data_IF_543073110277
#
_entry.id   IF_543073110277
#
_cell.length_a   1.000
_cell.length_b   1.000
_cell.length_c   1.000
_cell.angle_alpha   90.00
_cell.angle_beta   90.00
_cell.angle_gamma   90.00
#
_symmetry.space_group_name_H-M   'P 1'
#
loop_
_entity.id
_entity.type
_entity.pdbx_description
1 polymer ?
#
# COMPACT_ATOMS: atom_id res chain seq x y z
N UNK A 1 15.24 8.38 14.87
CA UNK A 1 14.83 7.93 13.58
C UNK A 1 13.89 8.31 12.66
N UNK A 2 14.47 8.80 11.53
CA UNK A 2 14.05 9.63 10.02
C UNK A 2 12.53 9.32 10.18
N UNK A 3 11.75 10.75 10.38
CA UNK A 3 10.34 10.57 10.01
C UNK A 3 9.59 10.28 8.94
N UNK A 4 9.20 8.80 8.83
CA UNK A 4 8.57 8.58 7.38
C UNK A 4 7.57 9.26 7.01
N UNK A 5 7.47 9.53 5.41
CA UNK A 5 6.11 10.52 5.06
C UNK A 5 4.80 9.96 4.70
N UNK A 6 3.80 10.69 4.90
CA UNK A 6 2.39 9.71 4.68
C UNK A 6 2.37 9.53 3.15
N UNK A 7 1.88 8.80 2.54
CA UNK A 7 1.55 8.25 1.57
C UNK A 7 0.60 9.04 0.96
N UNK A 8 0.83 9.92 -0.39
CA UNK A 8 -0.46 10.77 -0.81
C UNK A 8 -0.63 10.39 -2.11
N UNK A 9 -2.01 10.40 -2.75
CA UNK A 9 -1.79 9.98 -4.41
C UNK A 9 -1.09 10.43 -5.40
N UNK A 10 -0.35 11.14 -5.54
CA UNK A 10 0.73 11.74 -6.23
C UNK A 10 1.83 10.99 -5.98
N UNK A 11 2.28 10.07 -4.89
CA UNK A 11 3.11 9.13 -4.57
C UNK A 11 2.27 8.13 -5.13
N UNK A 12 1.70 7.19 -4.49
CA UNK A 12 0.83 6.30 -4.74
C UNK A 12 0.37 5.99 -6.28
N UNK A 13 0.39 7.18 -7.15
CA UNK A 13 0.50 7.23 -8.43
C UNK A 13 1.47 6.23 -9.61
N UNK A 14 2.94 7.31 -8.76
CA UNK A 14 3.92 7.18 -8.96
C UNK A 14 4.55 6.23 -8.80
N UNK A 15 4.05 5.04 -7.61
CA UNK A 15 4.06 3.80 -7.27
C UNK A 15 3.35 2.94 -8.00
N UNK A 16 2.38 3.29 -8.27
CA UNK A 16 1.60 2.51 -9.22
C UNK A 16 2.06 1.83 -10.71
N UNK A 17 2.47 3.44 -10.92
CA UNK A 17 3.60 3.03 -12.78
C UNK A 17 4.48 2.57 -12.49
N UNK A 18 5.58 2.66 -11.02
CA UNK A 18 7.19 1.80 -11.23
C UNK A 18 6.19 0.31 -10.87
N UNK A 19 5.47 0.01 -10.67
CA UNK A 19 4.83 -1.41 -11.09
C UNK A 19 4.47 -2.02 -11.75
N UNK A 20 4.26 -0.99 -12.89
CA UNK A 20 3.42 -1.31 -14.01
C UNK A 20 3.64 -2.71 -14.89
N UNK A 21 4.84 -2.80 -14.91
CA UNK A 21 5.05 -4.29 -15.49
C UNK A 21 4.85 -5.65 -14.96
N UNK A 22 4.60 -5.38 -13.58
CA UNK A 22 4.13 -6.45 -12.14
C UNK A 22 2.67 -6.31 -11.69
N UNK A 23 2.54 -5.44 -11.93
CA UNK A 23 0.73 -4.94 -11.62
C UNK A 23 -0.35 -4.77 -13.20
N UNK A 24 -1.27 -5.57 -13.52
CA UNK A 24 -2.31 -5.22 -14.61
C UNK A 24 -3.68 -5.06 -14.20
N UNK A 25 -3.77 -4.38 -15.32
CA UNK A 25 -5.28 -3.41 -14.41
C UNK A 25 -6.65 -4.33 -13.87
N UNK A 26 -6.32 -5.68 -13.94
CA UNK A 26 -7.27 -6.69 -13.37
C UNK A 26 -7.05 -7.39 -12.06
N UNK A 27 -5.77 -6.42 -11.12
CA UNK A 27 -5.49 -6.52 -9.84
C UNK A 27 -6.54 -5.65 -9.34
N UNK A 28 -6.55 -6.53 -7.61
CA UNK A 28 -7.47 -5.58 -6.54
C UNK A 28 -6.83 -5.23 -6.00
N UNK A 29 -7.55 -4.08 -5.36
CA UNK A 29 -7.09 -3.37 -4.42
C UNK A 29 -7.83 -3.85 -2.77
N UNK A 30 -7.08 -4.33 -2.25
CA UNK A 30 -7.31 -5.02 -0.44
C UNK A 30 -6.77 -4.09 0.55
N UNK A 31 -7.39 -3.65 1.44
CA UNK A 31 -6.89 -2.97 2.58
C UNK A 31 -6.83 -3.62 3.72
N UNK A 32 -5.66 -3.72 4.35
CA UNK A 32 -5.61 -4.12 5.86
C UNK A 32 -6.19 -3.46 7.03
N UNK A 33 -6.82 -3.78 7.64
CA UNK A 33 -7.51 -3.70 8.80
C UNK A 33 -6.36 -3.60 9.86
N UNK A 34 -6.15 -2.54 10.79
CA UNK A 34 -5.91 -3.09 12.38
C UNK A 34 -6.51 -3.80 12.94
N UNK A 35 -6.40 -4.72 13.71
CA UNK A 35 -7.12 -6.15 14.67
C UNK A 35 -8.47 -5.34 14.98
N UNK A 36 -8.45 -4.12 15.57
CA UNK A 36 -9.41 -3.86 16.37
C UNK A 36 -10.63 -2.66 15.14
N UNK A 37 -9.86 -1.75 13.76
CA UNK A 37 -10.93 -1.57 13.13
C UNK A 37 -11.50 -0.26 13.69
N UNK A 38 -10.66 0.51 14.62
CA UNK A 38 -10.89 1.93 16.23
C UNK A 38 -10.47 2.68 15.11
N UNK A 39 -9.02 2.75 14.27
CA UNK A 39 -8.67 4.23 14.35
C UNK A 39 -8.00 3.85 12.79
N UNK A 40 -8.33 5.17 12.05
CA UNK A 40 -7.39 5.15 10.65
C UNK A 40 -6.77 5.34 10.72
N UNK A 41 -5.32 4.63 10.52
CA UNK A 41 -4.17 4.94 10.29
C UNK A 41 -3.37 5.18 8.63
N UNK A 42 -2.47 6.45 8.82
CA UNK A 42 -1.68 6.66 7.47
C UNK A 42 -1.43 5.54 7.22
N UNK A 43 -1.38 5.56 5.39
CA UNK A 43 -0.12 4.54 4.37
C UNK A 43 1.15 5.23 4.55
N UNK A 44 2.52 4.69 5.09
CA UNK A 44 3.82 5.27 5.17
C UNK A 44 3.98 5.29 2.97
N UNK A 45 4.96 6.13 2.94
CA UNK A 45 5.26 6.24 1.67
C UNK A 45 6.18 5.34 1.52
N UNK A 46 6.88 4.19 2.13
CA UNK A 46 8.08 3.33 2.07
C UNK A 46 7.42 1.91 1.67
N UNK A 47 6.89 1.77 0.33
CA UNK A 47 6.32 0.50 0.02
C UNK A 47 6.84 -1.05 0.74
N UNK A 48 8.02 -0.94 0.90
CA UNK A 48 8.31 -2.10 1.84
C UNK A 48 7.61 -2.41 3.16
N UNK A 49 7.40 -1.23 3.61
CA UNK A 49 6.69 -1.16 4.95
C UNK A 49 4.98 -1.10 4.46
N UNK A 50 4.53 -1.15 3.49
CA UNK A 50 3.01 -0.25 3.70
C UNK A 50 2.55 -1.17 2.41
N UNK A 51 2.95 -2.49 1.30
CA UNK A 51 2.40 -2.65 0.74
C UNK A 51 2.78 -4.65 0.29
N UNK A 52 2.08 -5.21 -0.40
CA UNK A 52 2.49 -6.66 -0.74
C UNK A 52 1.84 -6.80 -1.85
N UNK A 53 2.75 -7.35 -2.93
CA UNK A 53 1.91 -8.04 -4.21
C UNK A 53 1.47 -9.33 -4.33
N UNK A 54 0.33 -9.86 -4.28
CA UNK A 54 0.21 -11.11 -4.61
C UNK A 54 0.37 -11.28 -5.84
N UNK A 55 0.69 -11.94 -6.84
CA UNK A 55 0.58 -11.96 -8.15
C UNK A 55 -0.44 -13.32 -8.55
N UNK A 56 -0.77 -14.46 -8.07
CA UNK A 56 -0.95 -15.78 -8.18
C UNK A 56 -2.52 -15.16 -7.85
N UNK A 57 -2.60 -14.40 -7.04
CA UNK A 57 -4.58 -13.92 -6.83
C UNK A 57 -4.65 -12.83 -7.40
N UNK A 58 -3.59 -11.99 -7.67
CA UNK A 58 -4.01 -10.75 -8.53
C UNK A 58 -4.54 -9.64 -7.68
N UNK A 59 -3.82 -9.52 -6.22
CA UNK A 59 -4.21 -8.58 -5.56
C UNK A 59 -2.92 -7.69 -5.04
N UNK A 60 -3.20 -6.32 -4.54
CA UNK A 60 -2.65 -5.57 -4.37
C UNK A 60 -3.36 -5.33 -2.84
N UNK A 61 -2.44 -5.36 -1.42
CA UNK A 61 -2.83 -5.78 -0.31
C UNK A 61 -1.82 -4.22 0.17
N UNK A 62 -2.61 -3.00 0.40
CA UNK A 62 -1.96 -2.00 1.53
C UNK A 62 -2.16 -2.34 3.15
N UNK A 63 -0.95 -2.10 3.84
CA UNK A 63 -1.01 -2.23 4.98
C UNK A 63 -0.36 -0.80 5.81
N UNK A 64 -1.81 -0.27 6.40
CA UNK A 64 -1.52 1.32 7.12
C UNK A 64 -0.43 0.76 8.37
N UNK A 65 0.20 2.45 8.91
CA UNK A 65 1.13 1.76 9.60
C UNK A 65 0.47 2.00 10.76
N UNK A 66 1.46 1.10 11.59
CA UNK A 66 1.40 0.36 13.03
C UNK A 66 2.34 1.55 13.64
N UNK A 67 1.75 1.83 14.81
CA UNK A 67 2.56 3.26 15.89
C UNK A 67 3.89 2.17 16.71
#
# INVERSE_FOLDING_TARGET
MAKQAIMTISALKKLLIDFKDEITDDFQIWLSSDEEGNEYLPMLENPESCLAIDKDEKRIVFYPSYR
#
